data_IF_013461829215
#
_entry.id   IF_013461829215
#
_cell.length_a   1.000
_cell.length_b   1.000
_cell.length_c   1.000
_cell.angle_alpha   90.00
_cell.angle_beta   90.00
_cell.angle_gamma   90.00
#
_symmetry.space_group_name_H-M   'P 1'
#
loop_
_entity.id
_entity.type
_entity.pdbx_description
1 polymer ?
#
# COMPACT_ATOMS: atom_id res chain seq x y z
N UNK A 1 12.15 15.83 -6.02
CA UNK A 1 12.15 16.23 -5.17
C UNK A 1 12.00 17.20 -5.04
N UNK A 2 11.12 17.81 -5.81
CA UNK A 2 10.07 19.42 -6.16
C UNK A 2 9.08 19.18 -5.25
N UNK A 3 8.41 17.78 -5.33
CA UNK A 3 7.12 17.69 -4.79
C UNK A 3 7.53 17.19 -3.34
N UNK A 4 8.35 16.72 -2.63
CA UNK A 4 8.84 16.50 -1.31
C UNK A 4 9.26 17.82 -0.13
N UNK A 5 9.69 18.51 -1.50
CA UNK A 5 9.95 19.99 -1.01
C UNK A 5 8.02 21.19 -1.06
N UNK A 6 7.88 20.38 -2.04
CA UNK A 6 6.61 21.07 -1.64
C UNK A 6 5.28 20.96 -0.18
N UNK A 7 5.47 19.51 -0.51
CA UNK A 7 4.84 18.67 0.72
C UNK A 7 5.55 19.05 2.15
N UNK A 8 6.94 19.24 2.10
CA UNK A 8 7.61 19.81 3.31
C UNK A 8 6.77 21.27 3.91
N UNK A 9 6.79 22.12 2.84
CA UNK A 9 6.60 23.33 3.13
C UNK A 9 4.98 23.45 3.95
N UNK A 10 4.54 22.67 2.61
CA UNK A 10 2.91 22.59 3.28
C UNK A 10 2.89 21.86 4.52
N UNK A 11 3.52 21.35 5.14
CA UNK A 11 3.64 20.70 6.58
C UNK A 11 3.73 21.82 7.49
N UNK A 12 4.96 22.41 7.46
CA UNK A 12 5.03 23.69 7.59
C UNK A 12 3.92 24.58 8.13
N UNK A 13 2.95 24.77 6.79
CA UNK A 13 2.52 26.04 6.75
C UNK A 13 1.22 25.79 8.07
N UNK A 14 0.65 24.00 8.28
CA UNK A 14 -0.04 23.71 8.65
C UNK A 14 0.16 23.26 10.11
N UNK A 15 1.60 23.60 10.41
CA UNK A 15 2.48 23.60 11.32
C UNK A 15 1.99 21.50 12.35
N UNK A 16 2.68 20.73 10.99
CA UNK A 16 2.38 19.74 11.05
C UNK A 16 3.56 19.00 10.95
N UNK A 17 3.89 18.15 11.93
CA UNK A 17 5.55 17.86 12.01
C UNK A 17 5.27 15.97 11.98
N UNK A 18 6.19 15.86 10.43
CA UNK A 18 5.67 14.39 9.72
C UNK A 18 7.10 13.74 10.07
N UNK A 19 7.15 12.35 10.65
CA UNK A 19 7.97 11.45 10.73
C UNK A 19 7.91 11.16 9.80
N UNK A 20 9.01 10.54 8.66
CA UNK A 20 9.49 10.24 6.85
C UNK A 20 10.00 8.82 7.92
N UNK A 21 9.29 7.98 7.05
CA UNK A 21 9.69 6.19 7.19
C UNK A 21 10.58 5.82 5.98
N UNK A 22 11.29 5.22 5.74
CA UNK A 22 11.57 4.40 4.92
C UNK A 22 11.86 3.27 4.57
N UNK A 23 11.80 2.42 3.88
CA UNK A 23 11.57 1.14 3.68
C UNK A 23 12.98 0.52 4.10
N UNK A 24 13.58 -0.85 4.84
CA UNK A 24 14.93 -1.67 4.62
C UNK A 24 14.70 -2.26 3.90
N UNK A 25 15.01 -3.88 4.19
CA UNK A 25 14.68 -4.83 3.41
C UNK A 25 13.75 -5.71 3.43
N UNK A 26 13.39 -5.94 2.34
CA UNK A 26 12.07 -6.44 2.23
C UNK A 26 12.24 -7.91 2.77
N UNK A 27 10.78 -8.56 3.32
CA UNK A 27 10.57 -9.95 3.57
C UNK A 27 11.20 -10.75 2.15
N UNK A 28 11.68 -11.72 2.63
CA UNK A 28 12.10 -12.84 1.49
C UNK A 28 10.65 -13.59 1.15
N UNK A 29 9.55 -13.71 1.53
CA UNK A 29 8.45 -14.45 0.75
C UNK A 29 8.03 -13.27 -0.35
N UNK A 30 8.49 -11.89 -0.04
CA UNK A 30 8.12 -11.45 -1.04
C UNK A 30 9.11 -11.01 -2.52
N UNK A 31 10.12 -12.03 -2.34
CA UNK A 31 10.44 -11.98 -3.77
C UNK A 31 10.19 -12.39 -5.09
N UNK A 32 9.12 -13.35 -4.94
CA UNK A 32 8.40 -13.19 -6.10
C UNK A 32 7.65 -12.46 -6.71
N UNK A 33 6.72 -11.66 -6.13
CA UNK A 33 6.14 -10.82 -6.20
C UNK A 33 7.16 -9.19 -6.76
N UNK A 34 8.26 -9.35 -6.03
CA UNK A 34 9.34 -8.04 -6.54
C UNK A 34 9.54 -8.07 -7.86
N UNK A 35 10.22 -9.57 -8.44
CA UNK A 35 10.90 -10.29 -9.37
C UNK A 35 9.87 -10.24 -10.54
N UNK A 36 8.23 -10.42 -10.38
CA UNK A 36 7.15 -9.91 -11.13
C UNK A 36 6.93 -8.32 -11.48
N UNK A 37 7.05 -7.34 -10.40
CA UNK A 37 7.18 -6.18 -10.80
C UNK A 37 8.58 -5.63 -11.57
N UNK A 38 9.71 -6.23 -11.33
CA UNK A 38 10.87 -5.92 -11.98
C UNK A 38 10.56 -6.42 -13.39
N UNK A 39 10.18 -7.62 -13.58
CA UNK A 39 10.26 -7.75 -14.80
C UNK A 39 9.16 -7.17 -15.82
N UNK A 40 8.24 -6.50 -15.11
CA UNK A 40 6.69 -5.73 -15.93
C UNK A 40 7.23 -4.33 -16.41
N UNK A 41 8.05 -3.93 -15.16
CA UNK A 41 8.92 -2.52 -15.37
C UNK A 41 10.11 -2.81 -16.30
N UNK A 42 10.60 -3.94 -17.03
CA UNK A 42 11.46 -3.94 -17.86
C UNK A 42 10.81 -3.90 -19.55
N UNK A 43 9.92 -5.17 -19.30
CA UNK A 43 8.66 -4.70 -20.58
C UNK A 43 8.60 -3.36 -21.01
N UNK A 44 7.94 -2.39 -19.52
CA UNK A 44 7.72 -1.21 -20.23
C UNK A 44 8.46 -0.43 -20.73
N UNK A 45 9.72 -0.56 -20.16
CA UNK A 45 11.05 0.46 -20.74
C UNK A 45 11.47 -0.70 -22.15
N UNK A 46 11.44 -1.67 -22.60
CA UNK A 46 11.14 -2.35 -23.81
C UNK A 46 10.73 -2.11 -25.12
N UNK A 47 8.84 -1.69 -24.57
CA UNK A 47 8.32 -1.02 -25.33
C UNK A 47 8.44 0.75 -25.53
N UNK A 48 9.13 1.23 -24.12
CA UNK A 48 9.67 2.72 -24.61
C UNK A 48 10.59 3.06 -25.54
N UNK A 49 11.35 2.09 -25.33
CA UNK A 49 12.45 2.76 -26.21
C UNK A 49 11.80 2.10 -27.56
N UNK A 50 11.51 0.76 -27.61
CA UNK A 50 11.10 0.84 -29.11
C UNK A 50 10.31 1.88 -30.36
N UNK A 51 9.24 2.31 -29.14
CA UNK A 51 8.78 3.65 -29.42
C UNK A 51 9.59 4.77 -30.09
N UNK A 52 10.43 4.70 -29.15
CA UNK A 52 11.43 6.02 -29.46
C UNK A 52 12.18 5.87 -30.56
N UNK A 53 12.47 4.59 -30.87
CA UNK A 53 13.25 4.07 -31.99
C UNK A 53 12.62 4.47 -33.38
N UNK A 54 11.59 4.19 -33.31
CA UNK A 54 10.30 3.71 -34.25
C UNK A 54 10.00 5.17 -34.33
N UNK A 55 9.92 6.11 -33.42
CA UNK A 55 9.32 8.23 -33.13
C UNK A 55 9.87 8.68 -34.37
N UNK A 56 11.49 8.36 -35.16
CA UNK A 56 11.73 8.94 -36.13
C UNK A 56 11.12 8.71 -37.71
N UNK A 57 10.07 8.43 -37.47
CA UNK A 57 8.85 8.36 -38.96
C UNK A 57 7.27 8.45 -38.47
N UNK A 58 7.08 8.49 -37.41
CA UNK A 58 5.38 8.92 -37.14
C UNK A 58 5.31 9.37 -35.46
N UNK A 59 4.35 10.88 -35.59
CA UNK A 59 3.80 11.49 -34.51
C UNK A 59 3.20 10.58 -33.48
N UNK A 60 4.11 10.04 -32.74
CA UNK A 60 3.44 8.87 -31.38
C UNK A 60 2.95 10.02 -30.55
N UNK A 61 2.40 10.19 -29.62
CA UNK A 61 1.09 10.63 -28.32
C UNK A 61 2.30 10.75 -27.44
N UNK A 62 2.81 11.85 -27.14
CA UNK A 62 3.60 12.28 -25.99
C UNK A 62 3.28 12.06 -24.65
N UNK A 63 2.27 12.21 -24.16
CA UNK A 63 1.10 11.64 -23.78
C UNK A 63 1.58 10.00 -23.49
N UNK A 64 1.41 9.00 -24.58
CA UNK A 64 1.96 7.56 -23.89
C UNK A 64 3.37 7.36 -23.88
N UNK A 65 4.39 7.94 -24.19
CA UNK A 65 5.55 8.06 -23.95
C UNK A 65 6.04 8.41 -22.67
N UNK A 66 5.36 9.52 -22.17
CA UNK A 66 4.84 9.84 -20.68
C UNK A 66 4.67 8.84 -19.49
N UNK A 67 3.64 8.23 -19.91
CA UNK A 67 2.96 6.83 -19.30
C UNK A 67 3.94 6.03 -18.72
N UNK A 68 4.69 5.54 -20.13
CA UNK A 68 5.28 4.53 -19.94
C UNK A 68 6.53 5.06 -19.68
N UNK A 69 7.22 6.42 -19.06
CA UNK A 69 8.19 6.52 -18.61
C UNK A 69 7.82 6.49 -16.96
N UNK A 70 6.58 6.89 -16.72
CA UNK A 70 6.30 6.75 -15.46
C UNK A 70 6.10 5.35 -15.18
N UNK A 71 5.99 4.51 -15.69
CA UNK A 71 5.33 2.72 -15.49
C UNK A 71 6.78 2.53 -14.74
N UNK A 72 8.37 2.72 -15.27
CA UNK A 72 9.55 1.84 -15.38
C UNK A 72 10.87 2.74 -14.52
N UNK A 73 9.96 4.39 -13.95
CA UNK A 73 10.73 5.07 -12.98
C UNK A 73 11.45 4.44 -12.16
N UNK A 74 12.62 4.66 -11.55
CA UNK A 74 12.69 3.97 -10.20
C UNK A 74 14.05 5.29 -9.36
N UNK A 75 13.67 4.86 -8.38
CA UNK A 75 14.30 6.10 -7.19
C UNK A 75 16.03 5.29 -7.31
N UNK A 76 16.86 5.96 -7.01
CA UNK A 76 17.79 5.59 -6.92
C UNK A 76 18.54 5.90 -5.89
N UNK A 77 19.34 5.23 -5.04
CA UNK A 77 19.80 5.78 -3.67
C UNK A 77 20.60 7.29 -3.36
N UNK A 78 20.78 7.83 -4.97
CA UNK A 78 21.33 9.21 -4.98
C UNK A 78 19.92 9.87 -4.47
N UNK A 79 19.01 9.81 -5.26
CA UNK A 79 17.60 10.28 -4.91
C UNK A 79 17.02 9.79 -3.63
N UNK A 80 17.40 9.17 -2.80
CA UNK A 80 16.79 8.73 -1.20
C UNK A 80 18.07 9.60 -0.65
N UNK A 81 19.10 10.06 -0.64
CA UNK A 81 19.88 10.28 0.08
C UNK A 81 19.27 11.77 -0.08
N UNK A 82 18.97 12.52 -1.15
CA UNK A 82 18.85 13.72 -1.53
C UNK A 82 17.69 14.08 -0.82
N UNK A 83 16.24 12.82 -0.78
CA UNK A 83 15.55 13.19 -0.06
C UNK A 83 15.82 13.42 1.48
N UNK A 84 16.56 11.89 2.08
CA UNK A 84 17.02 12.56 3.46
C UNK A 84 17.32 13.65 3.88
N UNK A 85 18.49 14.30 3.06
CA UNK A 85 19.21 15.63 3.00
C UNK A 85 17.62 16.52 3.07
N UNK A 86 17.15 16.95 2.16
CA UNK A 86 15.75 18.22 2.50
C UNK A 86 14.93 17.33 3.67
N UNK A 87 14.72 16.45 4.15
CA UNK A 87 14.11 16.62 5.44
C UNK A 87 14.79 17.20 6.31
N UNK A 88 16.00 16.75 6.68
CA UNK A 88 16.81 17.12 7.56
C UNK A 88 16.61 18.55 7.39
N UNK A 89 17.23 19.26 6.25
CA UNK A 89 16.75 20.87 5.87
C UNK A 89 16.15 21.69 6.43
N UNK A 90 14.78 20.89 6.43
CA UNK A 90 13.87 21.50 7.18
C UNK A 90 13.55 21.25 8.90
N UNK A 91 14.33 20.57 9.38
CA UNK A 91 14.25 20.71 10.66
C UNK A 91 13.44 18.61 10.94
N UNK A 92 13.11 18.16 9.85
CA UNK A 92 12.30 16.94 10.07
C UNK A 92 13.09 15.87 10.66
N UNK A 93 11.86 14.95 11.03
CA UNK A 93 12.86 13.66 11.67
C UNK A 93 12.18 12.69 10.59
N UNK A 94 13.50 11.73 10.32
CA UNK A 94 13.30 10.45 9.04
C UNK A 94 13.75 9.20 10.10
N UNK A 95 12.86 8.00 9.86
CA UNK A 95 13.49 6.93 10.45
C UNK A 95 13.89 5.78 9.00
N UNK A 96 14.82 4.65 9.49
CA UNK A 96 15.27 3.59 8.46
C UNK A 96 14.55 2.71 9.23
N UNK A 97 13.25 1.97 8.42
CA UNK A 97 13.48 0.58 9.03
C UNK A 97 14.15 -0.09 8.47
N UNK A 98 14.05 -1.64 9.97
CA UNK A 98 14.73 -2.45 9.20
C UNK A 98 14.24 -3.53 8.07
N UNK A 99 13.27 -3.64 8.49
CA UNK A 99 12.41 -4.27 7.12
C UNK A 99 11.49 -3.26 6.32
N UNK A 100 9.49 -3.72 6.05
CA UNK A 100 9.23 -2.63 5.53
C UNK A 100 8.70 -1.86 6.74
N UNK A 101 8.31 -0.23 5.48
CA UNK A 101 7.90 1.03 6.44
C UNK A 101 6.45 0.87 7.32
N UNK A 102 6.07 -0.11 6.38
CA UNK A 102 4.14 -0.35 6.56
C UNK A 102 3.69 -0.75 8.03
N UNK A 103 4.03 -1.91 8.98
CA UNK A 103 4.21 -2.29 10.53
C UNK A 103 5.04 -0.81 11.13
N UNK A 104 5.64 -0.77 11.15
CA UNK A 104 6.29 0.26 11.69
C UNK A 104 5.25 1.67 11.80
N UNK A 105 5.12 2.31 10.73
CA UNK A 105 3.81 3.28 10.59
C UNK A 105 2.94 2.97 11.38
N UNK A 106 2.33 2.04 11.20
CA UNK A 106 0.77 1.17 11.82
C UNK A 106 1.27 1.12 13.08
N UNK A 107 1.85 0.91 13.62
CA UNK A 107 2.54 0.77 15.34
C UNK A 107 2.85 2.29 16.06
N UNK A 108 3.08 2.80 15.34
CA UNK A 108 3.78 4.32 16.06
C UNK A 108 2.54 4.72 15.84
N UNK A 109 1.12 4.88 15.27
CA UNK A 109 -0.17 5.08 15.22
C UNK A 109 -0.78 4.64 16.43
N UNK A 110 -0.89 3.13 16.09
CA UNK A 110 -1.55 2.61 17.57
C UNK A 110 -1.19 2.42 19.17
N UNK A 111 0.04 3.47 19.42
CA UNK A 111 1.02 3.90 20.41
C UNK A 111 0.92 5.05 20.22
N UNK A 112 0.30 5.77 20.00
CA UNK A 112 -0.19 7.22 20.06
C UNK A 112 1.01 7.77 19.85
N UNK A 113 2.26 7.42 19.27
CA UNK A 113 3.27 8.06 19.10
C UNK A 113 3.25 9.52 17.88
N UNK A 114 2.04 8.60 16.53
CA UNK A 114 2.04 9.34 15.41
C UNK A 114 0.02 9.73 15.58
N UNK A 115 -0.25 10.52 15.10
CA UNK A 115 -1.74 10.94 14.96
C UNK A 115 -2.28 9.92 13.37
N UNK A 116 -1.59 9.89 12.85
CA UNK A 116 -2.50 9.26 11.22
C UNK A 116 -1.19 8.60 10.46
N UNK A 117 -0.89 8.02 9.87
CA UNK A 117 -0.34 7.75 8.69
C UNK A 117 -0.57 8.04 7.68
N UNK A 118 0.08 8.96 6.67
CA UNK A 118 0.08 8.98 5.72
C UNK A 118 0.52 8.34 4.42
N UNK A 119 -0.07 7.52 3.71
CA UNK A 119 -0.18 6.54 2.71
C UNK A 119 -1.33 5.84 1.74
N UNK A 120 -0.81 5.82 0.59
CA UNK A 120 -1.94 5.54 -0.39
C UNK A 120 -1.91 4.22 -0.65
N UNK A 121 -0.81 2.97 0.03
CA UNK A 121 -1.17 1.90 0.20
C UNK A 121 -2.84 1.58 0.83
N UNK A 122 -3.47 0.10 1.06
CA UNK A 122 -4.27 0.15 1.05
C UNK A 122 -4.48 -0.75 2.58
N UNK A 123 -2.95 -1.73 2.23
CA UNK A 123 -1.91 -2.77 3.59
C UNK A 123 -2.44 -1.91 4.77
N UNK A 124 -2.29 -0.34 5.05
CA UNK A 124 -2.59 0.00 6.25
C UNK A 124 -3.84 -0.10 7.02
N UNK A 125 -4.90 -0.69 6.25
CA UNK A 125 -6.35 -0.60 6.75
C UNK A 125 -5.99 -1.95 7.05
N UNK A 126 -5.52 -2.78 6.42
CA UNK A 126 -5.35 -4.03 7.07
C UNK A 126 -4.59 -4.68 7.63
N UNK A 127 -3.50 -4.01 7.87
CA UNK A 127 -3.05 -4.35 9.02
C UNK A 127 -3.56 -3.13 10.70
N UNK A 128 -4.65 -3.08 10.24
CA UNK A 128 -5.33 -2.31 11.35
C UNK A 128 -5.00 -0.58 11.82
N UNK A 129 -4.54 0.51 11.04
CA UNK A 129 -3.90 1.21 11.44
C UNK A 129 -5.34 2.20 11.85
N UNK A 130 -5.38 2.50 12.88
CA UNK A 130 -6.67 3.36 13.69
C UNK A 130 -7.03 4.25 12.49
N UNK A 131 -5.89 5.40 12.04
CA UNK A 131 -6.04 6.48 11.03
C UNK A 131 -5.33 6.52 10.32
N UNK A 132 -6.15 6.17 8.69
CA UNK A 132 -4.91 6.15 7.77
C UNK A 132 -5.27 7.72 6.64
N UNK A 133 -4.32 8.44 6.06
CA UNK A 133 -4.65 9.58 5.27
C UNK A 133 -4.37 9.35 3.89
N UNK A 134 -4.76 9.48 2.95
CA UNK A 134 -4.99 8.86 1.50
C UNK A 134 -5.10 10.22 0.54
N UNK A 135 -4.53 10.40 -0.64
CA UNK A 135 -4.55 10.83 -1.40
C UNK A 135 -4.29 11.92 -1.42
N UNK A 136 -3.34 12.95 -0.68
CA UNK A 136 -2.46 14.12 -0.25
C UNK A 136 -3.20 14.98 -1.82
N UNK A 137 -3.31 15.97 -1.75
CA UNK A 137 -3.62 17.14 -2.80
C UNK A 137 -2.45 18.07 -2.38
N UNK A 138 -1.64 18.30 -3.25
CA UNK A 138 -0.24 19.40 -2.48
C UNK A 138 -1.13 20.65 -3.11
N UNK A 139 -2.07 19.92 -4.31
CA UNK A 139 -2.78 21.91 -5.01
C UNK A 139 -3.73 22.05 -4.27
N UNK A 140 -4.92 21.23 -3.82
CA UNK A 140 -5.76 21.35 -3.05
C UNK A 140 -5.43 21.43 -1.35
N UNK A 141 -4.70 20.89 -1.01
CA UNK A 141 -4.21 21.17 0.22
C UNK A 141 -5.26 20.25 1.15
N UNK A 142 -5.57 19.14 0.43
CA UNK A 142 -6.65 18.01 0.66
C UNK A 142 -6.22 16.77 1.22
N UNK A 143 -6.77 16.34 2.01
CA UNK A 143 -6.43 14.56 2.20
C UNK A 143 -8.10 14.14 2.49
N UNK A 144 -7.68 12.39 2.34
CA UNK A 144 -9.11 11.78 2.87
C UNK A 144 -8.63 11.03 3.54
N UNK A 145 -9.78 11.18 4.95
CA UNK A 145 -9.26 10.31 5.61
C UNK A 145 -9.87 9.06 6.21
N UNK A 146 -9.26 8.51 6.32
CA UNK A 146 -10.14 6.69 6.89
C UNK A 146 -10.16 6.35 8.32
N UNK A 147 -11.01 6.27 8.91
CA UNK A 147 -11.29 5.96 10.39
C UNK A 147 -11.37 4.28 10.29
N UNK A 148 -10.39 3.45 11.29
CA UNK A 148 -10.33 1.86 10.81
C UNK A 148 -11.73 1.55 11.92
N UNK A 149 -12.02 2.27 13.09
CA UNK A 149 -12.80 1.87 13.77
C UNK A 149 -14.39 1.61 12.94
N UNK A 150 -14.36 3.09 12.39
CA UNK A 150 -15.52 3.19 11.63
C UNK A 150 -16.10 2.55 10.55
N UNK A 151 -15.21 2.16 9.84
CA UNK A 151 -14.68 0.68 8.67
C UNK A 151 -15.71 -0.47 8.96
N UNK A 152 -15.09 -0.42 10.39
CA UNK A 152 -15.89 -2.20 10.98
C UNK A 152 -16.91 -1.75 11.43
N UNK A 153 -16.78 -0.53 11.72
CA UNK A 153 -18.75 -0.27 12.79
C UNK A 153 -19.45 -0.56 10.93
N UNK A 154 -19.51 0.13 10.43
CA UNK A 154 -20.46 0.51 8.51
C UNK A 154 -20.29 -0.81 8.21
N UNK A 155 -19.00 -1.84 7.99
CA UNK A 155 -19.37 -3.09 7.67
C UNK A 155 -19.90 -4.58 8.74
N UNK A 156 -20.25 -3.93 9.75
CA UNK A 156 -20.70 -4.70 10.94
C UNK A 156 -19.19 -6.21 10.84
N UNK A 157 -18.22 -6.08 11.19
CA UNK A 157 -17.57 -7.13 10.97
C UNK A 157 -16.38 -6.80 12.28
N UNK A 158 -15.82 -7.85 12.74
CA UNK A 158 -14.93 -7.71 13.89
C UNK A 158 -13.44 -7.19 13.01
N UNK A 159 -12.34 -7.00 13.80
CA UNK A 159 -11.00 -6.33 13.31
C UNK A 159 -10.19 -7.89 12.61
N UNK A 160 -10.54 -8.92 13.30
CA UNK A 160 -9.93 -9.91 13.08
C UNK A 160 -10.27 -10.71 11.59
N UNK A 161 -11.73 -11.02 11.45
CA UNK A 161 -12.46 -11.37 10.59
C UNK A 161 -12.16 -10.42 9.10
N UNK A 162 -11.82 -8.96 9.35
CA UNK A 162 -11.79 -7.66 8.37
C UNK A 162 -10.21 -7.72 8.06
N UNK A 163 -9.73 -8.39 9.04
CA UNK A 163 -7.88 -8.63 8.71
C UNK A 163 -7.85 -10.34 7.75
N UNK A 164 -8.67 -11.54 8.36
CA UNK A 164 -9.26 -12.55 7.08
C UNK A 164 -9.41 -12.21 5.59
N UNK A 165 -10.44 -11.59 5.54
CA UNK A 165 -11.05 -11.16 4.66
C UNK A 165 -9.99 -10.72 3.62
N UNK A 166 -9.10 -9.38 4.25
CA UNK A 166 -8.47 -8.77 3.59
C UNK A 166 -6.86 -9.43 2.96
N UNK A 167 -6.09 -10.49 3.69
CA UNK A 167 -5.71 -11.44 3.30
C UNK A 167 -6.44 -12.93 2.16
N UNK A 168 -7.37 -12.90 2.16
CA UNK A 168 -7.93 -13.66 1.20
C UNK A 168 -8.22 -13.18 0.17
N UNK A 169 -8.43 -12.00 0.17
CA UNK A 169 -8.76 -10.98 -1.03
C UNK A 169 -7.04 -11.13 -1.93
N UNK A 170 -6.21 -10.96 -1.30
CA UNK A 170 -4.87 -11.15 -1.81
C UNK A 170 -4.18 -9.74 -1.51
N UNK A 171 -2.84 -10.61 -1.19
CA UNK A 171 -1.87 -9.16 -0.59
C UNK A 171 -0.21 -9.63 -1.38
N UNK A 172 0.45 -9.05 -0.71
CA UNK A 172 2.16 -8.54 -1.91
C UNK A 172 2.60 -10.59 -1.39
N UNK A 173 1.97 -10.94 -0.12
CA UNK A 173 2.34 -12.17 0.59
C UNK A 173 1.89 -13.56 0.05
N UNK A 174 0.36 -13.39 -0.94
CA UNK A 174 -0.38 -14.44 -1.23
C UNK A 174 -1.21 -14.05 -2.08
N UNK A 175 -1.80 -14.73 -3.30
CA UNK A 175 -2.88 -14.75 -4.22
C UNK A 175 -4.11 -15.71 -3.85
N UNK A 176 -5.61 -15.24 -3.90
CA UNK A 176 -5.90 -16.13 -3.92
C UNK A 176 -7.11 -16.39 -5.35
N UNK A 177 -7.72 -17.03 -5.50
CA UNK A 177 -8.47 -17.17 -6.77
C UNK A 177 -9.33 -16.05 -6.86
N UNK A 178 -10.18 -15.66 -5.38
CA UNK A 178 -11.64 -14.83 -5.44
C UNK A 178 -11.18 -13.27 -5.45
N UNK A 179 -12.03 -12.60 -6.06
CA UNK A 179 -11.95 -11.07 -5.68
C UNK A 179 -12.66 -10.83 -4.22
N UNK A 180 -12.14 -9.70 -3.48
CA UNK A 180 -12.76 -9.32 -2.24
C UNK A 180 -14.59 -8.85 -1.79
N UNK A 181 -15.27 -8.81 -3.35
CA UNK A 181 -16.68 -8.74 -3.10
C UNK A 181 -17.34 -10.58 -2.98
N UNK A 182 -16.36 -11.39 -3.23
CA UNK A 182 -17.13 -12.88 -3.18
C UNK A 182 -16.49 -13.28 -2.23
N UNK A 183 -15.66 -12.84 -1.25
CA UNK A 183 -14.82 -13.08 -0.04
C UNK A 183 -15.84 -12.26 1.17
N UNK A 184 -16.27 -10.99 0.96
CA UNK A 184 -17.12 -10.91 1.57
C UNK A 184 -19.12 -11.15 1.76
N UNK A 185 -19.11 -11.98 0.43
CA UNK A 185 -20.42 -12.29 0.45
C UNK A 185 -20.24 -13.63 1.07
N UNK A 186 -19.36 -14.77 1.10
CA UNK A 186 -18.75 -16.08 2.33
C UNK A 186 -19.13 -15.11 3.43
N UNK A 187 -18.49 -13.77 3.73
CA UNK A 187 -18.39 -13.86 4.98
C UNK A 187 -19.77 -13.52 5.47
N UNK A 188 -20.76 -12.71 4.72
CA UNK A 188 -22.33 -12.43 5.02
C UNK A 188 -22.55 -13.43 5.35
N UNK A 189 -22.81 -14.88 4.51
CA UNK A 189 -23.32 -16.03 4.80
C UNK A 189 -22.67 -16.94 6.17
N UNK A 190 -21.29 -16.16 6.17
CA UNK A 190 -21.19 -17.06 8.03
C UNK A 190 -21.97 -16.27 8.77
N UNK A 191 -22.14 -14.86 8.78
CA UNK A 191 -22.68 -14.26 10.06
C UNK A 191 -24.17 -14.84 9.86
N UNK A 192 -24.84 -14.90 9.13
CA UNK A 192 -25.98 -15.55 8.92
C UNK A 192 -26.22 -16.96 9.58
N UNK A 193 -25.30 -17.64 9.76
CA UNK A 193 -24.97 -19.43 9.91
C UNK A 193 -25.33 -19.31 11.56
N UNK A 194 -24.86 -18.57 12.63
CA UNK A 194 -24.75 -18.68 13.85
C UNK A 194 -23.75 -19.71 14.15
N UNK A 195 -22.91 -20.29 13.59
CA UNK A 195 -21.92 -21.66 13.85
C UNK A 195 -21.09 -21.61 15.17
N UNK A 196 -20.97 -20.44 15.58
CA UNK A 196 -20.09 -19.72 16.66
C UNK A 196 -18.52 -20.74 16.61
N UNK A 197 -17.99 -20.76 15.00
CA UNK A 197 -16.69 -20.79 14.73
C UNK A 197 -16.03 -19.68 13.93
N UNK A 198 -15.38 -19.27 14.14
CA UNK A 198 -13.97 -18.42 13.18
C UNK A 198 -14.82 -18.50 11.58
N UNK A 199 -14.04 -17.49 11.38
CA UNK A 199 -14.69 -17.37 9.66
C UNK A 199 -13.61 -18.09 8.94
N UNK A 200 -12.76 -18.69 9.35
CA UNK A 200 -11.93 -19.44 8.44
C UNK A 200 -12.07 -20.99 8.99
N UNK A 201 -12.36 -21.22 9.65
CA UNK A 201 -13.15 -22.48 10.04
C UNK A 201 -14.25 -22.75 9.40
N UNK A 202 -14.95 -21.69 9.36
CA UNK A 202 -16.53 -22.10 8.55
C UNK A 202 -16.17 -22.35 6.90
N UNK A 203 -15.08 -21.13 6.04
CA UNK A 203 -14.95 -21.33 4.77
C UNK A 203 -14.52 -22.92 4.20
N UNK A 204 -13.81 -23.95 5.83
CA UNK A 204 -13.16 -24.91 5.51
C UNK A 204 -14.30 -26.24 5.50
N UNK A 205 -15.02 -26.11 6.50
CA UNK A 205 -16.52 -26.94 6.85
C UNK A 205 -17.08 -26.53 5.39
N UNK A 206 -17.14 -25.44 4.71
CA UNK A 206 -17.94 -25.45 2.84
C UNK A 206 -17.14 -26.25 2.65
N UNK A 207 -15.82 -26.87 2.26
CA UNK A 207 -14.99 -26.86 1.84
C UNK A 207 -14.74 -25.74 0.50
N UNK A 208 -14.56 -24.25 1.06
CA UNK A 208 -14.06 -23.41 0.28
C UNK A 208 -12.95 -23.04 0.10
N UNK A 209 -12.24 -23.34 1.69
CA UNK A 209 -10.60 -23.04 1.62
C UNK A 209 -9.96 -24.04 1.95
N UNK A 210 -9.24 -24.63 1.28
CA UNK A 210 -8.63 -25.45 2.11
C UNK A 210 -7.36 -25.60 2.40
N UNK A 211 -7.18 -26.40 3.42
CA UNK A 211 -6.32 -26.61 4.57
C UNK A 211 -4.85 -26.37 3.76
N UNK A 212 -3.91 -26.67 2.76
CA UNK A 212 -2.87 -26.27 2.35
C UNK A 212 -3.02 -24.67 1.94
N UNK A 213 -4.04 -23.85 1.51
CA UNK A 213 -4.60 -22.36 1.60
C UNK A 213 -4.29 -21.93 3.05
N UNK A 214 -4.58 -22.81 3.82
CA UNK A 214 -4.87 -21.84 5.19
C UNK A 214 -3.40 -21.72 5.96
N UNK A 215 -2.72 -22.42 5.27
CA UNK A 215 -1.20 -22.81 6.33
C UNK A 215 0.00 -21.74 5.20
N UNK A 216 -0.78 -21.20 4.26
CA UNK A 216 -0.31 -19.89 3.41
C UNK A 216 -0.53 -18.36 3.98
N UNK A 217 -1.45 -18.40 5.13
CA UNK A 217 -2.32 -17.51 6.21
C UNK A 217 -1.25 -16.95 6.98
#
# INVERSE_FOLDING_TARGET
VENLFVMCSMFRKYNISPIFIYDGKAPDIKQETLNERKEAKKQLQQEYNELVNKTSKRNYSTKRLSELRRGFCRLTMEDIDISKKLIKSYGLSYIQSVGESDPLCVELVKKNKAYACLSDDMDMIGYGCPRVFRYLSLVKETVISYNYKKILQDLDITGKDFTDLIILAGTDYGKFPKNIFLWYNDYISYQRSDIGVSFLDYLQQKNILFEEEILRL
#
